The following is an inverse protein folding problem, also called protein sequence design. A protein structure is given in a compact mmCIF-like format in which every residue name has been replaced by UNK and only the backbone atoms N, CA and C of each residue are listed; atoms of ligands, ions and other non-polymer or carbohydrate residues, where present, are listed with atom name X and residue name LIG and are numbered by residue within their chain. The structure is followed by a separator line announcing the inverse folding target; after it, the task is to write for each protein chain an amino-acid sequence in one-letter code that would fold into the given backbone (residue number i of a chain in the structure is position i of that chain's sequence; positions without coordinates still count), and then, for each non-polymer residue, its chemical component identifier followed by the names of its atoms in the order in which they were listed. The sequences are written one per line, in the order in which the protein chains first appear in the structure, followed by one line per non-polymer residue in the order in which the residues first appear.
data_IF_991453327773
#
_entry.id   IF_991453327773
#
_cell.length_a   1.000
_cell.length_b   1.000
_cell.length_c   1.000
_cell.angle_alpha   90.00
_cell.angle_beta   90.00
_cell.angle_gamma   90.00
#
_symmetry.space_group_name_H-M   'P 1'
#
loop_
_entity.id
_entity.type
_entity.pdbx_description
1 polymer ?
#
# COMPACT_ATOMS: atom_id res chain seq x y z
N UNK A 1 12.48 86.17 63.37
CA UNK A 1 13.87 86.40 62.58
C UNK A 1 14.32 85.03 63.19
N UNK A 2 15.44 84.85 62.62
CA UNK A 2 16.38 83.46 62.63
C UNK A 2 15.79 82.32 62.03
N UNK A 3 16.38 82.18 60.59
CA UNK A 3 15.86 80.59 60.03
C UNK A 3 16.67 79.97 60.26
N UNK A 4 16.47 78.51 60.53
CA UNK A 4 17.89 77.85 60.69
C UNK A 4 17.70 76.37 59.62
N UNK A 5 18.52 76.43 58.76
CA UNK A 5 18.99 75.51 57.41
C UNK A 5 18.94 74.23 58.08
N UNK A 6 17.84 73.29 57.18
CA UNK A 6 17.58 71.98 57.12
C UNK A 6 18.87 71.53 55.86
N UNK A 7 20.02 71.14 56.38
CA UNK A 7 21.04 70.38 55.42
C UNK A 7 20.26 68.88 55.34
N UNK A 8 19.94 68.84 54.27
CA UNK A 8 19.28 67.23 53.78
C UNK A 8 20.15 66.52 53.71
N UNK A 9 20.63 65.42 54.28
CA UNK A 9 21.12 64.02 54.14
C UNK A 9 20.78 63.24 52.68
N UNK A 10 21.35 63.16 51.67
CA UNK A 10 21.10 62.60 50.69
C UNK A 10 21.62 60.80 51.41
N UNK A 11 21.16 59.73 52.10
CA UNK A 11 21.52 58.52 51.96
C UNK A 11 21.95 57.95 50.78
N UNK A 12 23.00 57.69 50.28
CA UNK A 12 23.53 56.74 49.19
C UNK A 12 23.16 55.10 49.21
N UNK A 13 22.15 54.91 49.13
CA UNK A 13 21.90 53.72 48.90
C UNK A 13 22.65 52.80 47.85
N UNK A 14 23.54 52.44 48.04
CA UNK A 14 24.53 51.61 47.06
C UNK A 14 24.07 50.04 46.74
N UNK A 15 22.56 50.17 45.71
CA UNK A 15 22.22 48.77 45.27
C UNK A 15 23.19 47.78 44.57
N UNK A 16 23.58 46.98 45.67
CA UNK A 16 24.66 46.13 45.01
C UNK A 16 23.54 44.77 44.86
N UNK A 17 23.89 45.37 42.97
CA UNK A 17 23.36 43.91 42.00
C UNK A 17 24.25 42.99 42.11
N UNK A 18 23.20 41.60 43.16
CA UNK A 18 23.35 40.36 42.82
C UNK A 18 23.77 39.96 41.46
N UNK A 19 24.93 39.70 40.95
CA UNK A 19 24.73 39.04 39.34
C UNK A 19 23.97 37.54 39.59
N UNK A 20 22.71 37.01 39.38
CA UNK A 20 21.88 35.96 38.80
C UNK A 20 23.12 35.10 38.22
N UNK A 21 23.74 33.78 38.92
CA UNK A 21 24.58 32.99 38.83
C UNK A 21 23.66 32.05 37.67
N UNK A 22 23.79 32.52 36.35
CA UNK A 22 23.07 31.76 35.40
C UNK A 22 23.80 29.92 35.20
N UNK A 23 25.05 29.49 35.69
CA UNK A 23 25.76 28.70 35.56
C UNK A 23 24.69 27.48 35.53
N UNK A 24 23.46 27.34 36.61
CA UNK A 24 22.75 26.22 36.97
C UNK A 24 21.42 26.38 35.64
N UNK A 25 21.11 27.35 35.56
CA UNK A 25 20.21 27.56 34.11
C UNK A 25 20.46 27.02 33.34
N UNK A 26 21.65 27.21 32.20
CA UNK A 26 22.33 26.90 31.23
C UNK A 26 22.57 25.34 30.96
N UNK A 27 23.08 24.94 32.43
CA UNK A 27 23.28 23.61 32.79
C UNK A 27 21.73 22.70 32.42
N UNK A 28 21.01 23.60 33.11
CA UNK A 28 19.66 22.67 32.87
C UNK A 28 19.26 22.61 31.35
N UNK A 29 19.25 23.91 30.86
CA UNK A 29 18.73 23.69 29.37
C UNK A 29 19.66 22.53 28.08
N UNK A 30 21.10 22.19 28.67
CA UNK A 30 21.89 21.55 27.96
C UNK A 30 21.51 20.11 28.35
N UNK A 31 21.08 20.04 29.65
CA UNK A 31 20.69 18.60 30.17
C UNK A 31 19.64 18.33 29.26
N UNK A 32 18.13 19.31 29.16
CA UNK A 32 17.45 19.10 27.92
C UNK A 32 17.14 18.86 26.78
N UNK A 33 17.99 19.47 26.09
CA UNK A 33 18.88 18.97 24.62
C UNK A 33 19.31 17.72 24.69
N UNK A 34 19.93 17.45 25.39
CA UNK A 34 21.17 16.37 25.33
C UNK A 34 19.99 15.18 25.64
N UNK A 35 18.96 15.28 26.40
CA UNK A 35 17.81 14.45 26.73
C UNK A 35 16.74 14.49 25.77
N UNK A 36 16.51 15.50 24.69
CA UNK A 36 15.83 15.54 23.75
C UNK A 36 16.08 14.98 22.50
N UNK A 37 17.90 14.98 22.60
CA UNK A 37 17.87 14.17 20.73
C UNK A 37 18.49 13.00 21.40
N UNK A 38 18.24 12.27 22.74
CA UNK A 38 19.09 11.02 22.83
C UNK A 38 17.17 10.35 22.69
N UNK A 39 15.92 10.83 22.59
CA UNK A 39 15.13 10.65 22.71
C UNK A 39 14.52 10.17 20.98
N UNK A 40 14.76 11.60 20.45
CA UNK A 40 14.48 11.72 19.25
C UNK A 40 15.20 10.49 18.84
N UNK A 41 16.61 10.32 18.46
CA UNK A 41 17.83 9.55 18.21
C UNK A 41 17.18 7.98 18.38
N UNK A 42 16.78 7.70 20.06
CA UNK A 42 15.82 6.55 20.37
C UNK A 42 14.66 6.27 19.43
N UNK A 43 13.94 7.04 19.30
CA UNK A 43 12.56 6.67 18.19
C UNK A 43 12.71 6.81 17.00
N UNK A 44 14.01 7.38 16.57
CA UNK A 44 14.44 7.01 15.08
C UNK A 44 14.65 5.43 15.15
N UNK A 45 15.46 5.07 15.89
CA UNK A 45 16.22 3.78 15.83
C UNK A 45 15.23 2.72 16.15
N UNK A 46 13.71 2.85 16.99
CA UNK A 46 13.09 2.48 17.13
C UNK A 46 11.52 2.39 16.31
N UNK A 47 11.57 3.27 15.23
CA UNK A 47 10.60 3.38 14.16
C UNK A 47 10.51 2.63 13.33
N UNK A 48 12.01 2.23 12.98
CA UNK A 48 12.32 1.44 11.77
C UNK A 48 12.23 -0.30 12.12
N UNK A 49 12.12 -0.72 13.08
CA UNK A 49 11.69 -1.95 13.49
C UNK A 49 10.85 -2.61 13.55
N UNK A 50 9.80 -2.02 12.46
CA UNK A 50 8.30 -2.58 12.48
C UNK A 50 7.93 -2.67 11.26
N UNK A 51 8.40 -2.09 10.36
CA UNK A 51 7.90 -2.37 8.74
C UNK A 51 9.11 -2.78 7.81
N UNK A 52 8.36 -3.73 7.47
CA UNK A 52 8.95 -4.72 6.59
C UNK A 52 9.23 -3.92 5.27
N UNK A 53 11.14 -3.81 5.39
CA UNK A 53 11.31 -3.68 3.93
C UNK A 53 11.26 -4.20 2.82
N UNK A 54 10.41 -3.81 1.79
CA UNK A 54 10.93 -4.54 0.08
C UNK A 54 12.68 -4.98 0.03
N UNK A 55 12.74 -3.64 0.40
CA UNK A 55 14.76 -3.65 -0.12
C UNK A 55 15.35 -4.42 0.40
N UNK A 56 14.98 -4.90 1.27
CA UNK A 56 15.87 -6.23 2.20
C UNK A 56 15.88 -7.94 1.74
N UNK A 57 15.04 -7.80 1.02
CA UNK A 57 15.08 -9.24 0.52
C UNK A 57 15.92 -9.41 -0.67
N UNK A 58 16.86 -10.36 -0.68
CA UNK A 58 17.87 -11.02 -1.11
C UNK A 58 17.49 -11.69 -1.80
N UNK A 59 16.32 -12.12 -2.54
CA UNK A 59 15.78 -13.22 -3.41
C UNK A 59 16.26 -13.35 -4.80
N UNK A 60 16.36 -14.10 -5.31
CA UNK A 60 15.99 -14.61 -7.02
C UNK A 60 15.00 -13.98 -7.76
N UNK A 61 15.13 -12.84 -7.96
CA UNK A 61 14.16 -12.05 -8.78
C UNK A 61 13.02 -13.12 -9.01
N UNK A 62 12.42 -13.29 -8.41
CA UNK A 62 10.83 -13.68 -9.13
C UNK A 62 9.89 -12.83 -10.17
N UNK A 63 9.16 -13.92 -10.91
CA UNK A 63 8.28 -13.12 -11.72
C UNK A 63 7.24 -12.73 -11.11
N UNK A 64 6.80 -11.30 -11.35
CA UNK A 64 5.32 -11.07 -11.22
C UNK A 64 4.37 -11.80 -11.65
N UNK A 65 3.81 -12.19 -10.84
CA UNK A 65 2.30 -13.73 -11.06
C UNK A 65 1.40 -12.41 -11.04
N UNK A 66 1.36 -11.69 -9.84
CA UNK A 66 -0.38 -11.11 -9.05
C UNK A 66 -1.12 -12.06 -8.88
N UNK A 67 -2.66 -11.67 -8.05
CA UNK A 67 -3.36 -12.67 -8.04
C UNK A 67 -4.73 -12.89 -9.07
N UNK A 68 -4.89 -13.86 -9.60
CA UNK A 68 -5.63 -14.10 -10.78
C UNK A 68 -6.92 -14.08 -10.55
N UNK A 69 -7.74 -13.65 -10.91
CA UNK A 69 -9.95 -13.69 -10.90
C UNK A 69 -9.99 -14.29 -11.86
N UNK A 70 -11.01 -15.35 -12.03
CA UNK A 70 -11.69 -15.60 -13.06
C UNK A 70 -10.78 -16.73 -14.19
N UNK A 71 -11.04 -16.93 -15.68
CA UNK A 71 -10.88 -17.58 -16.70
C UNK A 71 -9.45 -16.70 -17.42
N UNK A 72 -7.76 -17.62 -17.14
CA UNK A 72 -6.70 -17.37 -17.70
C UNK A 72 -6.95 -17.19 -18.70
N UNK A 73 -8.16 -17.73 -19.62
CA UNK A 73 -7.60 -17.38 -20.98
C UNK A 73 -9.00 -16.54 -21.20
N UNK A 74 -9.40 -15.91 -20.84
CA UNK A 74 -10.45 -14.60 -21.14
C UNK A 74 -9.69 -13.88 -22.22
N UNK A 75 -10.44 -13.62 -23.12
CA UNK A 75 -10.14 -12.50 -24.27
C UNK A 75 -8.86 -11.21 -23.93
N UNK A 76 -10.07 -10.82 -22.54
CA UNK A 76 -9.00 -9.54 -22.56
C UNK A 76 -8.55 -10.07 -20.67
N UNK A 77 -7.19 -9.25 -20.43
CA UNK A 77 -7.00 -9.03 -18.96
C UNK A 77 -6.91 -7.63 -18.68
N UNK A 78 -7.86 -7.80 -17.10
CA UNK A 78 -7.32 -6.48 -16.77
C UNK A 78 -6.47 -6.85 -15.64
N UNK A 79 -5.43 -5.75 -15.59
CA UNK A 79 -4.09 -5.57 -14.35
C UNK A 79 -4.38 -4.45 -13.45
N UNK A 80 -4.27 -4.88 -12.29
CA UNK A 80 -4.20 -3.88 -11.27
C UNK A 80 -3.43 -3.67 -10.41
N UNK A 81 -3.00 -2.41 -10.21
CA UNK A 81 -1.28 -2.11 -9.66
C UNK A 81 -2.24 -1.21 -8.61
N UNK A 82 -2.00 -1.89 -7.63
CA UNK A 82 -3.22 -1.21 -6.07
C UNK A 82 -2.34 -1.71 -4.41
N UNK A 83 -2.52 -0.43 -3.82
CA UNK A 83 -1.93 -0.93 -2.27
C UNK A 83 -3.20 -0.96 -1.27
N UNK A 84 -2.78 -1.76 -0.57
CA UNK A 84 -4.37 -2.17 0.23
C UNK A 84 -4.03 -0.91 1.44
N UNK A 85 -3.09 -0.39 1.84
CA UNK A 85 -3.50 0.91 2.30
C UNK A 85 -3.73 2.20 1.48
N UNK A 86 -4.19 2.27 0.21
CA UNK A 86 -4.70 3.33 -0.65
C UNK A 86 -6.15 3.52 -0.70
N UNK A 87 -6.58 4.57 0.63
CA UNK A 87 -8.07 4.68 0.00
C UNK A 87 -8.91 4.91 -1.30
N UNK A 88 -8.11 5.51 -2.01
CA UNK A 88 -8.98 5.02 -3.30
C UNK A 88 -9.07 4.02 -4.35
N UNK A 89 -7.82 2.65 -3.51
CA UNK A 89 -8.12 1.36 -3.85
C UNK A 89 -9.13 0.78 -2.82
N UNK A 90 -9.52 1.02 -1.93
CA UNK A 90 -10.90 0.91 -0.97
C UNK A 90 -11.85 1.06 -1.68
N UNK A 91 -12.38 2.86 -2.13
CA UNK A 91 -13.10 2.83 -2.99
C UNK A 91 -13.49 2.27 -4.22
N UNK A 92 -12.47 1.89 -4.84
CA UNK A 92 -12.54 1.05 -6.09
C UNK A 92 -12.84 -0.12 -5.53
N UNK A 93 -12.37 -1.43 -4.75
CA UNK A 93 -12.73 -2.45 -4.45
C UNK A 93 -14.11 -2.61 -3.40
N UNK A 94 -14.76 -1.73 -2.74
CA UNK A 94 -15.83 -1.73 -2.48
C UNK A 94 -17.21 -1.39 -3.16
N UNK A 95 -16.97 -0.35 -4.31
CA UNK A 95 -17.92 0.12 -5.04
C UNK A 95 -17.52 -0.47 -5.97
N UNK A 96 -16.77 -0.38 -6.96
CA UNK A 96 -16.64 -0.82 -8.20
C UNK A 96 -16.53 -2.27 -8.86
N UNK A 97 -15.31 -2.56 -8.19
CA UNK A 97 -15.03 -4.37 -8.34
C UNK A 97 -16.08 -4.76 -8.21
N UNK A 98 -17.22 -5.03 -7.42
CA UNK A 98 -18.49 -6.15 -7.25
C UNK A 98 -18.55 -6.20 -8.85
N UNK A 99 -19.08 -5.24 -9.16
CA UNK A 99 -19.69 -4.92 -10.47
C UNK A 99 -18.97 -5.39 -11.60
N UNK A 100 -17.38 -5.15 -11.54
CA UNK A 100 -16.28 -5.54 -12.49
C UNK A 100 -16.18 -7.27 -11.97
N UNK A 101 -16.39 -7.40 -11.06
CA UNK A 101 -16.30 -9.58 -10.90
C UNK A 101 -17.70 -9.88 -11.51
N UNK A 102 -18.57 -9.40 -10.98
CA UNK A 102 -20.42 -9.93 -11.55
C UNK A 102 -20.20 -10.07 -13.17
N UNK A 103 -19.93 -8.93 -13.87
CA UNK A 103 -20.35 -8.45 -15.30
C UNK A 103 -19.50 -8.53 -16.53
N UNK A 104 -18.16 -8.61 -15.53
CA UNK A 104 -17.18 -9.01 -16.66
C UNK A 104 -16.51 -10.37 -16.40
N UNK A 105 -16.07 -9.97 -15.46
CA UNK A 105 -15.17 -11.71 -14.62
C UNK A 105 -15.65 -13.10 -14.92
N UNK A 106 -17.53 -13.26 -14.46
CA UNK A 106 -17.65 -14.28 -14.41
C UNK A 106 -18.49 -14.72 -15.72
N UNK A 107 -18.34 -13.75 -16.61
CA UNK A 107 -19.17 -13.48 -17.82
C UNK A 107 -18.14 -14.35 -18.63
N UNK A 108 -17.15 -14.18 -18.24
CA UNK A 108 -15.65 -14.45 -19.54
C UNK A 108 -15.23 -13.37 -19.96
N UNK A 109 -15.98 -12.19 -20.48
CA UNK A 109 -15.49 -11.11 -20.94
C UNK A 109 -13.42 -10.74 -20.70
N UNK A 110 -13.56 -10.40 -19.86
CA UNK A 110 -11.93 -10.62 -18.99
C UNK A 110 -11.92 -11.51 -17.72
N UNK A 111 -10.29 -11.81 -18.03
CA UNK A 111 -10.04 -12.17 -16.78
C UNK A 111 -9.65 -10.77 -15.68
N UNK A 112 -9.16 -11.07 -14.22
CA UNK A 112 -8.64 -9.72 -13.55
C UNK A 112 -7.34 -10.61 -12.86
N UNK A 113 -6.59 -9.43 -12.39
CA UNK A 113 -5.28 -9.78 -11.90
C UNK A 113 -5.01 -8.46 -11.26
N UNK A 114 -4.87 -8.80 -9.53
CA UNK A 114 -4.37 -7.74 -8.75
C UNK A 114 -2.96 -8.27 -8.54
N UNK A 115 -2.15 -6.76 -8.41
CA UNK A 115 -0.86 -6.73 -8.35
C UNK A 115 -0.27 -6.12 -7.25
N UNK A 116 0.29 -6.82 -6.07
CA UNK A 116 0.43 -5.61 -5.24
C UNK A 116 1.65 -4.28 -5.57
N UNK A 117 1.27 -3.32 -5.21
CA UNK A 117 1.80 -1.74 -5.42
C UNK A 117 2.50 -1.04 -4.12
N UNK A 118 2.67 -1.31 -2.86
CA UNK A 118 2.83 -0.34 -1.79
C UNK A 118 3.49 0.75 -2.21
N UNK A 119 3.05 1.67 -1.99
CA UNK A 119 3.78 3.16 -2.30
C UNK A 119 4.44 3.77 -1.43
N UNK A 120 4.60 2.70 0.09
CA UNK A 120 5.10 3.50 1.07
C UNK A 120 5.13 4.22 2.18
N UNK A 121 4.20 5.15 1.27
CA UNK A 121 3.06 5.92 2.19
C UNK A 121 2.62 5.71 3.35
N UNK A 122 2.15 4.41 3.28
CA UNK A 122 0.92 3.75 3.95
C UNK A 122 1.83 2.83 5.10
N UNK A 123 1.85 2.93 5.87
CA UNK A 123 2.57 2.01 7.00
C UNK A 123 2.12 0.50 7.12
N UNK A 124 1.23 0.15 6.99
CA UNK A 124 0.72 -1.34 6.86
C UNK A 124 0.35 -1.73 5.65
N UNK A 125 0.82 -1.19 4.41
CA UNK A 125 0.53 -1.93 2.47
C UNK A 125 0.72 -2.89 3.03
N UNK A 126 2.47 -3.41 3.21
CA UNK A 126 3.18 -4.92 3.02
C UNK A 126 2.69 -5.69 3.91
N UNK A 127 2.23 -5.38 5.34
CA UNK A 127 1.59 -6.23 6.23
C UNK A 127 0.53 -6.88 5.73
N UNK A 128 -0.67 -6.01 4.87
CA UNK A 128 -1.81 -6.43 4.21
C UNK A 128 -1.37 -7.37 3.29
N UNK A 129 -0.66 -6.73 2.36
CA UNK A 129 -0.19 -7.73 1.51
C UNK A 129 -0.12 -9.22 1.48
N UNK A 130 1.20 -9.43 2.33
CA UNK A 130 1.39 -10.28 3.29
C UNK A 130 0.15 -11.15 4.04
N UNK A 131 -0.48 -10.65 4.76
CA UNK A 131 -2.12 -11.07 5.31
C UNK A 131 -2.80 -11.72 3.68
N UNK A 132 -2.98 -11.10 3.15
CA UNK A 132 -3.78 -11.43 1.82
C UNK A 132 -3.17 -12.54 1.26
N UNK A 133 -1.87 -12.66 1.05
CA UNK A 133 -0.67 -14.07 -0.04
C UNK A 133 -1.00 -15.02 1.47
N UNK A 134 -0.99 -14.98 2.60
CA UNK A 134 -0.98 -15.82 3.37
C UNK A 134 -2.32 -16.63 3.41
N UNK A 135 -3.33 -16.02 3.35
CA UNK A 135 -4.89 -16.39 3.13
C UNK A 135 -4.83 -16.75 1.54
N UNK A 136 -4.16 -16.55 0.39
CA UNK A 136 -4.07 -17.08 -0.73
C UNK A 136 -3.02 -18.78 -0.67
N UNK A 137 -2.52 -19.12 0.12
CA UNK A 137 -2.07 -20.25 0.14
C UNK A 137 -2.84 -21.04 1.00
N UNK A 138 -4.28 -20.95 0.97
CA UNK A 138 -5.48 -21.41 1.10
C UNK A 138 -6.55 -21.33 0.59
N UNK A 139 -6.29 -20.90 -0.03
CA UNK A 139 -7.41 -20.44 -1.87
C UNK A 139 -8.38 -19.06 -1.00
N UNK A 140 -7.91 -18.45 -0.53
CA UNK A 140 -8.85 -17.21 0.74
C UNK A 140 -8.02 -16.23 -0.22
N UNK A 141 -7.22 -15.80 -1.05
CA UNK A 141 -6.84 -14.62 -1.13
C UNK A 141 -7.81 -13.21 -1.38
N UNK A 142 -8.85 -13.58 -2.29
CA UNK A 142 -9.91 -12.46 -2.61
C UNK A 142 -10.72 -12.06 -1.63
N UNK A 143 -11.15 -13.57 -0.63
CA UNK A 143 -12.32 -12.93 0.47
C UNK A 143 -11.24 -12.01 1.88
N UNK A 144 -10.18 -12.67 1.96
CA UNK A 144 -9.01 -11.99 2.56
C UNK A 144 -8.72 -10.08 2.10
N UNK A 145 -8.72 -9.93 0.48
CA UNK A 145 -8.44 -8.69 -0.24
C UNK A 145 -9.80 -7.88 0.15
N UNK A 146 -11.26 -8.63 0.15
CA UNK A 146 -12.35 -8.01 0.39
C UNK A 146 -12.64 -7.16 1.78
N UNK A 147 -11.69 -8.43 3.23
CA UNK A 147 -11.93 -7.77 4.41
C UNK A 147 -10.87 -7.30 4.65
N UNK A 148 -9.47 -6.86 3.88
CA UNK A 148 -8.97 -5.72 3.82
C UNK A 148 -9.37 -4.70 3.70
N UNK A 149 -9.63 -4.01 1.98
CA UNK A 149 -10.43 -3.15 1.91
C UNK A 149 -11.66 -2.57 2.61
N UNK A 150 -12.48 -3.77 3.11
CA UNK A 150 -13.65 -3.25 3.92
C UNK A 150 -13.57 -2.48 5.18
N UNK A 151 -12.35 -2.95 5.66
CA UNK A 151 -12.38 -2.75 7.01
C UNK A 151 -10.75 -2.12 7.14
N UNK A 152 -10.41 -1.28 6.05
CA UNK A 152 -9.28 -0.66 5.97
C UNK A 152 -8.81 0.87 7.35
N UNK A 153 -9.80 1.39 7.38
CA UNK A 153 -9.87 2.25 8.02
C UNK A 153 -9.58 1.36 10.22
N UNK A 154 -9.82 0.50 10.10
CA UNK A 154 -9.69 -0.28 11.45
C UNK A 154 -8.21 -0.82 11.73
N UNK A 155 -7.14 -0.67 10.38
CA UNK A 155 -5.99 -1.38 10.46
C UNK A 155 -4.84 -0.45 10.26
N UNK A 156 -5.17 0.41 8.81
CA UNK A 156 -4.21 1.12 8.22
C UNK A 156 -3.34 2.20 9.08
N UNK A 157 -3.91 2.70 10.27
CA UNK A 157 -2.71 3.63 10.97
C UNK A 157 -2.67 2.32 12.36
N UNK A 158 -2.99 1.39 12.33
CA UNK A 158 -2.42 0.57 13.61
C UNK A 158 -1.23 0.49 14.15
N UNK A 159 -0.50 0.67 15.28
CA UNK A 159 1.12 0.71 15.09
C UNK A 159 1.20 -0.94 15.36
N UNK A 160 0.12 -1.95 15.45
CA UNK A 160 0.37 -3.52 15.35
C UNK A 160 -1.25 -3.90 14.77
N UNK A 161 -1.15 -4.40 13.17
CA UNK A 161 -2.90 -4.36 12.54
C UNK A 161 -2.79 -6.16 12.84
N UNK A 162 -2.03 -7.09 13.25
CA UNK A 162 -1.85 -8.01 13.18
C UNK A 162 -3.06 -8.48 13.77
N UNK A 163 -3.50 -8.38 15.12
CA UNK A 163 -4.63 -8.96 15.53
C UNK A 163 -5.95 -8.30 14.99
N UNK A 164 -6.03 -7.54 14.23
CA UNK A 164 -7.12 -7.30 13.20
C UNK A 164 -7.15 -8.06 11.97
N UNK A 165 -5.99 -8.26 11.47
CA UNK A 165 -5.87 -9.53 10.38
C UNK A 165 -6.26 -10.84 10.74
N UNK A 166 -5.55 -11.02 12.04
CA UNK A 166 -6.32 -12.77 12.51
C UNK A 166 -7.72 -12.20 12.72
N UNK A 167 -8.84 -11.70 13.07
CA UNK A 167 -9.57 -11.25 13.33
C UNK A 167 -10.18 -12.09 11.99
N UNK A 168 -10.14 -11.40 10.39
CA UNK A 168 -10.10 -11.84 9.17
C UNK A 168 -10.36 -12.81 9.26
N UNK A 169 -8.73 -13.66 9.31
CA UNK A 169 -8.27 -14.91 8.79
C UNK A 169 -9.54 -16.03 9.70
N UNK A 170 -9.66 -15.89 11.02
CA UNK A 170 -10.57 -16.43 11.67
C UNK A 170 -11.86 -16.77 11.03
N UNK A 171 -12.44 -15.55 10.86
CA UNK A 171 -13.92 -15.42 9.95
C UNK A 171 -14.08 -15.84 8.78
N UNK A 172 -13.03 -15.91 8.18
CA UNK A 172 -12.67 -16.62 6.95
C UNK A 172 -12.62 -18.25 7.08
N UNK A 173 -12.26 -19.09 8.15
CA UNK A 173 -12.00 -20.30 8.86
C UNK A 173 -10.92 -20.52 8.10
N UNK A 174 -10.02 -19.56 8.21
CA UNK A 174 -8.48 -20.60 7.99
C UNK A 174 -7.70 -20.96 8.53
N UNK A 175 -7.25 -22.62 8.67
CA UNK A 175 -5.78 -22.86 9.26
C UNK A 175 -5.29 -21.58 9.99
N UNK A 176 -5.46 -21.10 11.55
CA UNK A 176 -4.65 -20.40 12.03
C UNK A 176 -3.36 -20.54 12.05
N UNK A 177 -2.81 -21.93 12.33
CA UNK A 177 -1.65 -22.16 12.48
C UNK A 177 -0.92 -22.30 11.20
N UNK A 178 -1.01 -22.60 10.47
CA UNK A 178 -0.69 -22.41 9.18
C UNK A 178 -0.75 -20.53 8.67
N UNK A 179 -1.35 -19.97 8.83
CA UNK A 179 -1.85 -18.35 8.50
C UNK A 179 -0.54 -17.78 9.58
N UNK A 180 -0.33 -17.97 10.55
CA UNK A 180 0.26 -17.05 11.44
C UNK A 180 1.74 -17.93 11.43
N UNK A 181 2.62 -18.87 11.12
CA UNK A 181 3.62 -19.25 10.88
C UNK A 181 3.85 -18.62 9.22
N UNK A 182 3.53 -18.47 8.25
CA UNK A 182 2.82 -17.70 7.00
C UNK A 182 3.15 -15.98 7.02
N UNK A 183 2.33 -15.34 8.27
CA UNK A 183 2.34 -14.48 8.10
C UNK A 183 4.03 -13.84 9.02
N UNK A 184 4.13 -14.80 10.28
CA UNK A 184 5.40 -14.24 10.59
C UNK A 184 6.24 -14.41 10.00
N UNK A 185 6.77 -15.16 9.01
CA UNK A 185 7.76 -15.69 8.19
C UNK A 185 7.94 -14.74 7.67
N UNK A 186 6.77 -13.61 7.25
CA UNK A 186 6.94 -12.27 6.34
C UNK A 186 7.26 -13.40 4.91
N UNK A 187 6.60 -14.68 4.58
CA UNK A 187 6.73 -15.53 3.32
C UNK A 187 6.87 -15.21 1.78
N UNK A 188 5.45 -14.08 1.92
CA UNK A 188 5.09 -13.92 0.72
C UNK A 188 5.84 -12.23 0.48
N UNK A 189 6.98 -11.48 1.22
CA UNK A 189 7.60 -10.88 0.51
C UNK A 189 8.33 -10.37 -0.37
N UNK A 190 8.63 -11.92 -1.09
CA UNK A 190 9.76 -11.85 -2.39
C UNK A 190 8.34 -11.71 -3.99
N UNK A 191 7.30 -12.24 -3.40
CA UNK A 191 6.33 -12.04 -4.24
C UNK A 191 5.78 -10.19 -4.93
N UNK A 192 5.44 -9.76 -3.25
CA UNK A 192 4.96 -8.26 -2.69
C UNK A 192 5.98 -7.56 -3.66
N UNK A 193 7.24 -8.00 -3.66
CA UNK A 193 8.66 -7.21 -4.18
C UNK A 193 8.67 -7.60 -5.97
N UNK A 194 8.15 -8.61 -6.22
CA UNK A 194 8.82 -8.80 -7.65
C UNK A 194 7.22 -8.42 -8.08
N UNK A 195 5.46 -8.21 -7.87
CA UNK A 195 4.96 -7.45 -8.42
C UNK A 195 4.79 -5.93 -8.53
N UNK A 196 5.29 -5.21 -7.31
CA UNK A 196 5.73 -3.74 -6.84
C UNK A 196 6.96 -3.41 -8.61
N UNK A 197 7.60 -4.47 -8.04
CA UNK A 197 8.87 -4.53 -9.23
C UNK A 197 7.97 -4.25 -11.00
N UNK A 198 7.06 -5.13 -11.07
CA UNK A 198 6.91 -4.93 -12.06
C UNK A 198 5.70 -3.66 -12.85
N UNK A 199 4.78 -3.33 -11.35
CA UNK A 199 4.43 -1.59 -11.83
C UNK A 199 5.57 -0.76 -11.86
N UNK A 200 6.93 -0.92 -11.35
CA UNK A 200 8.04 0.15 -11.72
C UNK A 200 8.14 0.14 -13.43
N UNK A 201 8.74 -1.13 -13.92
CA UNK A 201 8.66 -1.33 -15.27
C UNK A 201 7.92 -1.16 -15.63
N UNK A 202 6.56 -0.71 -15.42
CA UNK A 202 5.58 -0.32 -16.49
C UNK A 202 4.73 0.94 -16.18
N UNK A 203 6.14 1.86 -15.24
CA UNK A 203 5.91 3.24 -15.17
C UNK A 203 4.91 3.63 -14.19
N UNK A 204 3.89 2.78 -13.51
CA UNK A 204 2.93 3.11 -12.37
C UNK A 204 3.73 3.82 -11.47
N UNK A 205 2.85 4.82 -11.21
CA UNK A 205 3.28 6.26 -10.38
C UNK A 205 2.18 6.01 -9.42
N UNK A 206 1.05 5.85 -9.51
CA UNK A 206 -0.06 6.09 -8.30
C UNK A 206 -0.95 4.86 -8.57
N UNK A 207 -1.88 4.30 -7.22
CA UNK A 207 -2.73 3.28 -6.79
C UNK A 207 -4.40 3.90 -6.78
N UNK A 208 -5.56 3.50 -7.66
CA UNK A 208 -5.12 2.30 -8.42
C UNK A 208 -4.68 2.86 -9.47
N UNK A 209 -3.96 1.62 -10.38
CA UNK A 209 -3.89 1.94 -11.85
C UNK A 209 -4.08 0.54 -12.42
N UNK A 210 -4.90 0.91 -13.61
CA UNK A 210 -5.22 -0.34 -14.14
C UNK A 210 -4.80 -0.20 -16.11
N UNK A 211 -4.41 -1.57 -15.81
CA UNK A 211 -3.47 -1.48 -17.68
C UNK A 211 -4.82 -2.71 -18.40
N UNK A 212 -5.65 -2.13 -19.61
CA UNK A 212 -6.17 -2.82 -19.89
C UNK A 212 -5.88 -2.86 -21.35
N UNK A 213 -5.43 -3.90 -22.38
CA UNK A 213 -4.58 -4.35 -23.88
C UNK A 213 -3.94 -3.18 -23.65
N UNK A 214 -3.56 -2.00 -24.68
CA UNK A 214 -2.64 -1.10 -24.47
C UNK A 214 -2.80 0.04 -23.70
N UNK A 215 -3.82 0.58 -22.80
CA UNK A 215 -4.36 1.68 -22.01
C UNK A 215 -4.01 1.00 -20.69
N UNK A 216 -3.11 2.57 -20.35
CA UNK A 216 -2.85 2.19 -18.69
C UNK A 216 -3.82 3.29 -18.42
N UNK A 217 -4.61 3.39 -17.15
CA UNK A 217 -5.36 4.16 -16.90
C UNK A 217 -5.32 4.36 -15.08
N UNK A 218 -4.79 5.29 -14.81
CA UNK A 218 -4.32 5.82 -12.87
C UNK A 218 -5.81 6.27 -12.66
N UNK A 219 -5.66 5.83 -11.21
CA UNK A 219 -6.57 6.06 -10.57
C UNK A 219 -8.06 5.41 -9.95
N UNK A 220 -9.04 5.31 -9.17
CA UNK A 220 -10.33 4.66 -9.47
C UNK A 220 -11.47 5.17 -10.74
N UNK A 221 -11.66 4.67 -11.22
CA UNK A 221 -12.53 4.54 -12.30
C UNK A 221 -13.96 4.04 -12.62
N UNK A 222 -15.27 4.36 -12.50
CA UNK A 222 -16.02 3.69 -12.95
C UNK A 222 -16.49 2.79 -13.50
N UNK A 223 -17.55 2.08 -13.37
CA UNK A 223 -17.86 0.66 -13.90
C UNK A 223 -17.81 0.87 -15.69
N UNK A 224 -18.98 1.49 -15.62
CA UNK A 224 -18.96 2.01 -17.56
C UNK A 224 -17.76 2.38 -17.85
N UNK A 225 -16.86 3.17 -17.37
CA UNK A 225 -15.24 3.44 -18.33
C UNK A 225 -14.64 2.25 -18.16
N UNK A 226 -14.63 1.19 -16.96
CA UNK A 226 -13.55 0.05 -17.19
C UNK A 226 -14.53 -0.65 -18.40
N UNK A 227 -15.74 -0.74 -18.52
CA UNK A 227 -16.79 -1.95 -19.45
C UNK A 227 -16.09 -1.16 -20.66
N UNK A 228 -16.40 -0.23 -21.13
CA UNK A 228 -15.43 0.60 -21.95
C UNK A 228 -14.21 0.39 -22.48
N UNK A 229 -13.49 0.48 -21.97
CA UNK A 229 -11.72 -0.12 -21.89
C UNK A 229 -12.15 -1.53 -22.31
N UNK A 230 -12.90 -2.70 -21.49
CA UNK A 230 -12.49 -4.02 -21.56
C UNK A 230 -13.25 -3.97 -23.46
N UNK A 231 -14.13 -3.56 -23.74
CA UNK A 231 -14.76 -3.78 -24.72
C UNK A 231 -14.03 -3.51 -26.33
N UNK A 232 -13.44 -2.24 -26.19
CA UNK A 232 -12.11 -1.91 -27.00
C UNK A 232 -11.14 -3.11 -27.34
N UNK A 233 -10.52 -3.39 -25.93
CA UNK A 233 -9.56 -4.84 -26.35
C UNK A 233 -9.85 -5.66 -26.25
N UNK A 234 -11.52 -6.16 -26.35
CA UNK A 234 -11.95 -7.21 -26.93
C UNK A 234 -12.26 -7.03 -28.43
N UNK A 235 -12.68 -6.06 -29.01
CA UNK A 235 -12.55 -5.87 -29.94
C UNK A 235 -10.69 -5.78 -30.82
N UNK A 236 -10.04 -5.02 -30.29
CA UNK A 236 -9.15 -5.12 -30.95
C UNK A 236 -8.47 -6.36 -30.99
N UNK A 237 -8.60 -7.27 -30.00
CA UNK A 237 -8.04 -8.57 -29.99
C UNK A 237 -8.98 -9.70 -31.27
N UNK A 238 -10.35 -9.60 -30.72
CA UNK A 238 -10.88 -10.23 -31.92
C UNK A 238 -9.94 -9.77 -33.95
N UNK A 239 -9.36 -8.55 -33.84
CA UNK A 239 -8.87 -8.31 -35.49
C UNK A 239 -7.64 -8.64 -35.61
N UNK A 240 -7.12 -9.20 -34.49
CA UNK A 240 -5.69 -9.02 -34.65
C UNK A 240 -5.34 -10.86 -34.61
N UNK A 241 -6.16 -11.53 -34.40
CA UNK A 241 -6.34 -12.99 -34.91
C UNK A 241 -6.92 -13.15 -36.59
N UNK A 242 -6.10 -13.51 -37.34
CA UNK A 242 -6.20 -13.51 -38.72
C UNK A 242 -6.98 -14.58 -38.79
N UNK A 243 -7.94 -14.45 -39.89
CA UNK A 243 -9.58 -15.47 -40.42
C UNK A 243 -8.81 -16.46 -40.76
N UNK A 244 -7.70 -17.98 -40.26
CA UNK A 244 -7.35 -18.43 -40.93
C UNK A 244 -8.19 -19.90 -41.93
N UNK A 245 -9.76 -19.65 -41.85
CA UNK A 245 -10.46 -20.14 -42.74
C UNK A 245 -10.91 -19.58 -44.20
N UNK A 246 -9.28 -20.05 -44.63
CA UNK A 246 -9.63 -20.02 -46.34
C UNK A 246 -9.95 -21.36 -46.48
N UNK A 247 -10.69 -21.59 -47.56
CA UNK A 247 -11.70 -23.04 -47.89
C UNK A 247 -10.19 -23.69 -48.60
N UNK A 248 -9.68 -25.02 -48.54
CA UNK A 248 -8.90 -25.71 -48.92
C UNK A 248 -9.63 -26.07 -50.68
N UNK A 249 -9.16 -24.97 -51.12
CA UNK A 249 -9.07 -25.89 -52.66
C UNK A 249 -9.00 -26.93 -53.02
N UNK A 250 -9.96 -27.83 -53.55
CA UNK A 250 -9.73 -29.35 -54.04
C UNK A 250 -9.22 -28.74 -55.41
N UNK A 251 -8.03 -29.39 -55.52
CA UNK A 251 -7.22 -29.51 -57.00
C UNK A 251 -8.08 -31.07 -57.05
N UNK A 252 -9.15 -31.01 -58.12
CA UNK A 252 -9.53 -32.38 -58.31
C UNK A 252 -8.53 -32.50 -59.94
N UNK A 253 -7.99 -33.47 -60.07
CA UNK A 253 -7.08 -33.76 -60.94
C UNK A 253 -7.77 -35.02 -61.52
N UNK A 254 -8.30 -35.02 -62.85
CA UNK A 254 -8.15 -36.30 -63.39
C UNK A 254 -7.26 -36.18 -64.91
N UNK A 255 -7.22 -37.39 -65.70
CA UNK A 255 -6.89 -38.60 -65.60
C UNK A 255 -5.86 -38.98 -65.94
#
# INVERSE_FOLDING_TARGET
MSQKSARAQRSNVVRTQRAANLKPFYIGLVVVAIVGIALIAWSAQHSDASRPSIANVAATPLKAQGHLLGNPNAPVQILEFADFGCPHCAEFATITEPDVRKRIVETGLASYRYFDFPLGNFPNSVHASNAAACAGDQNKFWEMHDKLFEGQPDWSDESNPKGVFETYAKALGLDMKAWDACYDSQKHLPEIDADHEEGVRRHVESTPTFVIGTKQIPGAIPYDMLKAYVDTAAMAAKTATPNNSAPAKGKSGTP
#
